data_IF_109914963515
#
_entry.id   IF_109914963515
#
_cell.length_a   1.000
_cell.length_b   1.000
_cell.length_c   1.000
_cell.angle_alpha   90.00
_cell.angle_beta   90.00
_cell.angle_gamma   90.00
#
_symmetry.space_group_name_H-M   'P 1'
#
loop_
_entity.id
_entity.type
_entity.pdbx_description
1 polymer ?
#
# COMPACT_ATOMS: atom_id res chain seq x y z
N UNK A 1 4.15 2.35 -29.74
CA UNK A 1 5.46 2.72 -28.99
C UNK A 1 6.26 1.51 -28.89
N UNK A 2 8.17 2.07 -28.76
CA UNK A 2 8.17 0.60 -28.55
C UNK A 2 8.41 0.36 -27.07
N UNK A 3 9.01 -0.93 -26.85
CA UNK A 3 9.00 -1.59 -26.02
C UNK A 3 9.87 -0.78 -25.00
N UNK A 4 11.42 -0.10 -25.31
CA UNK A 4 11.80 0.63 -24.13
C UNK A 4 11.21 1.57 -23.95
N UNK A 5 10.21 2.48 -24.55
CA UNK A 5 9.04 3.63 -24.39
C UNK A 5 8.05 3.22 -23.42
N UNK A 6 7.62 2.03 -23.19
CA UNK A 6 6.68 1.08 -22.38
C UNK A 6 7.39 0.68 -21.01
N UNK A 7 8.57 0.08 -21.15
CA UNK A 7 9.56 0.08 -19.64
C UNK A 7 9.75 1.41 -19.55
N UNK A 8 10.06 2.38 -20.17
CA UNK A 8 10.68 3.96 -19.54
C UNK A 8 9.39 4.49 -18.85
N UNK A 9 8.12 4.31 -19.20
CA UNK A 9 6.81 4.87 -18.50
C UNK A 9 6.99 4.29 -17.85
N UNK A 10 6.68 2.65 -17.43
CA UNK A 10 6.46 2.09 -16.53
C UNK A 10 7.28 2.38 -15.09
N UNK A 11 8.59 2.84 -15.49
CA UNK A 11 9.96 2.64 -14.66
C UNK A 11 9.32 4.42 -13.81
N UNK A 12 9.44 5.20 -14.99
CA UNK A 12 7.99 6.76 -14.42
C UNK A 12 7.43 6.46 -13.46
N UNK A 13 6.29 5.78 -13.59
CA UNK A 13 4.72 5.28 -13.10
C UNK A 13 4.98 4.82 -11.64
N UNK A 14 6.23 3.44 -11.73
CA UNK A 14 6.67 3.36 -10.35
C UNK A 14 7.12 4.15 -9.44
N UNK A 15 8.23 5.03 -9.63
CA UNK A 15 8.51 6.51 -9.12
C UNK A 15 7.90 7.02 -8.49
N UNK A 16 6.58 7.40 -9.66
CA UNK A 16 5.80 8.20 -8.68
C UNK A 16 4.66 7.43 -7.69
N UNK A 17 4.27 6.56 -7.98
CA UNK A 17 3.80 5.59 -6.92
C UNK A 17 4.53 5.42 -6.28
N UNK A 18 5.90 4.77 -5.77
CA UNK A 18 6.81 4.75 -4.66
C UNK A 18 6.79 6.45 -4.41
N UNK A 19 7.04 7.45 -4.99
CA UNK A 19 6.69 8.67 -3.40
C UNK A 19 5.27 8.91 -2.46
N UNK A 20 4.16 8.51 -3.49
CA UNK A 20 2.77 7.89 -2.81
C UNK A 20 3.31 7.02 -1.51
N UNK A 21 3.66 6.21 -1.59
CA UNK A 21 4.01 4.78 -0.70
C UNK A 21 5.10 5.89 0.23
N UNK A 22 6.13 6.38 0.38
CA UNK A 22 6.74 6.81 1.12
C UNK A 22 5.62 7.70 2.15
N UNK A 23 5.12 8.49 1.72
CA UNK A 23 4.17 9.29 1.98
C UNK A 23 3.14 8.42 3.26
N UNK A 24 2.48 7.36 2.71
CA UNK A 24 2.02 6.42 3.51
C UNK A 24 2.87 5.97 4.66
N UNK A 25 3.70 5.50 4.41
CA UNK A 25 4.63 5.07 5.50
C UNK A 25 5.08 5.73 6.73
N UNK A 26 4.81 6.82 6.23
CA UNK A 26 5.14 8.03 7.07
C UNK A 26 3.99 8.12 8.02
N UNK A 27 2.11 8.07 7.40
CA UNK A 27 1.43 8.51 8.03
C UNK A 27 1.39 6.83 8.83
N UNK A 28 1.12 6.18 8.04
CA UNK A 28 1.18 4.90 9.05
C UNK A 28 2.58 5.40 10.38
N UNK A 29 3.25 5.41 10.66
CA UNK A 29 4.15 6.00 11.61
C UNK A 29 3.41 6.65 12.47
N UNK A 30 2.87 7.94 11.90
CA UNK A 30 2.01 8.68 12.66
C UNK A 30 0.91 8.12 13.36
N UNK A 31 0.14 6.95 12.72
CA UNK A 31 -0.71 6.43 13.80
C UNK A 31 -0.50 5.71 14.47
N UNK A 32 0.57 4.97 14.70
CA UNK A 32 1.35 4.06 15.47
C UNK A 32 1.70 5.30 16.53
N UNK A 33 2.41 6.32 16.46
CA UNK A 33 2.45 7.77 17.66
C UNK A 33 1.06 7.74 18.43
N UNK A 34 -0.02 7.92 17.58
CA UNK A 34 -1.14 8.41 18.06
C UNK A 34 -1.60 7.42 19.10
N UNK A 35 -1.91 6.10 18.19
CA UNK A 35 -2.47 5.11 19.32
C UNK A 35 -1.32 4.89 20.46
N UNK A 36 -0.01 4.48 20.23
CA UNK A 36 0.67 4.56 21.70
C UNK A 36 0.75 5.82 22.97
N UNK A 37 0.15 7.45 22.15
CA UNK A 37 -0.12 8.17 23.01
C UNK A 37 -1.45 8.08 23.74
N UNK A 38 -2.57 7.83 22.49
CA UNK A 38 -3.71 7.40 23.43
C UNK A 38 -3.84 6.38 24.55
N UNK A 39 -3.01 5.01 24.11
CA UNK A 39 -2.80 3.98 24.95
C UNK A 39 -2.18 4.52 26.17
N UNK A 40 -1.13 5.47 26.39
CA UNK A 40 -0.31 5.81 27.67
C UNK A 40 -0.94 6.82 28.34
N UNK A 41 -2.08 7.44 27.96
CA UNK A 41 -2.89 8.90 28.60
C UNK A 41 -3.99 8.32 29.03
N UNK A 42 -3.90 8.52 30.64
CA UNK A 42 -5.11 8.00 31.82
C UNK A 42 -6.49 8.35 31.63
N UNK A 43 -6.45 9.65 30.88
CA UNK A 43 -7.61 10.40 30.53
C UNK A 43 -7.79 10.22 28.82
N UNK A 44 -7.76 9.50 28.67
CA UNK A 44 -7.84 9.27 27.08
C UNK A 44 -9.23 9.01 26.94
N UNK A 45 -10.10 10.59 26.52
CA UNK A 45 -11.17 10.59 26.36
C UNK A 45 -11.71 9.75 25.38
N UNK A 46 -12.92 8.64 25.10
CA UNK A 46 -13.38 7.57 24.22
C UNK A 46 -13.44 8.59 22.86
N UNK A 47 -13.52 9.57 22.88
CA UNK A 47 -13.27 10.23 21.40
C UNK A 47 -12.29 10.44 20.70
N UNK A 48 -10.89 10.59 21.55
CA UNK A 48 -9.59 10.34 21.13
C UNK A 48 -9.51 8.63 20.44
N UNK A 49 -9.71 8.47 21.21
CA UNK A 49 -9.89 6.91 20.58
C UNK A 49 -10.50 6.66 19.13
N UNK A 50 -11.54 7.29 18.81
CA UNK A 50 -12.31 7.13 18.05
C UNK A 50 -12.01 7.61 16.83
N UNK A 51 -11.41 8.57 17.11
CA UNK A 51 -11.04 9.65 16.34
C UNK A 51 -9.46 9.27 15.80
N UNK A 52 -8.74 8.31 16.62
CA UNK A 52 -7.40 7.42 16.58
C UNK A 52 -7.77 6.53 15.57
N UNK A 53 -8.34 6.29 15.63
CA UNK A 53 -9.08 4.89 15.05
C UNK A 53 -9.69 5.45 13.32
N UNK A 54 -10.28 5.98 13.51
CA UNK A 54 -10.68 6.53 12.09
C UNK A 54 -9.66 7.01 10.87
N UNK A 55 -8.53 7.91 11.87
CA UNK A 55 -7.50 8.15 11.08
C UNK A 55 -6.65 6.48 10.62
N UNK A 56 -6.03 5.76 11.60
CA UNK A 56 -5.69 4.35 10.99
C UNK A 56 -6.38 3.71 10.12
N UNK A 57 -7.98 3.70 10.06
CA UNK A 57 -8.71 3.30 9.14
C UNK A 57 -8.32 4.26 7.68
N UNK A 58 -8.56 5.03 7.44
CA UNK A 58 -8.19 6.18 6.34
C UNK A 58 -6.97 6.01 5.47
N UNK A 59 -5.73 5.76 6.77
CA UNK A 59 -4.39 5.28 6.60
C UNK A 59 -4.38 3.99 5.83
N UNK A 60 -4.52 3.21 6.48
CA UNK A 60 -5.29 1.70 6.19
C UNK A 60 -5.26 1.59 4.54
N UNK A 61 -6.63 2.24 4.18
CA UNK A 61 -7.55 1.90 3.24
C UNK A 61 -6.75 3.11 1.81
N UNK A 62 -6.17 4.04 1.76
CA UNK A 62 -5.05 4.73 1.13
C UNK A 62 -3.60 3.86 0.94
N UNK A 63 -2.83 3.40 1.78
CA UNK A 63 -2.01 2.37 1.45
C UNK A 63 -2.11 1.52 1.00
N UNK A 64 -3.92 0.85 0.71
CA UNK A 64 -3.98 -0.37 0.47
C UNK A 64 -4.22 0.41 -1.09
N UNK A 65 -4.72 1.23 -1.61
CA UNK A 65 -5.06 2.05 -2.84
C UNK A 65 -3.61 2.50 -3.47
N UNK A 66 -2.27 2.48 -3.26
CA UNK A 66 -1.21 3.10 -3.31
C UNK A 66 -0.73 1.77 -4.05
N UNK A 67 -0.79 0.73 -3.55
CA UNK A 67 -0.60 -0.92 -3.25
C UNK A 67 -1.05 -0.86 -4.67
N UNK A 68 -2.21 -1.25 -5.02
CA UNK A 68 -3.34 -1.23 -6.11
C UNK A 68 -2.92 -0.25 -6.86
N UNK A 69 -2.72 0.57 -7.34
CA UNK A 69 -2.00 1.38 -8.13
C UNK A 69 -1.12 0.88 -8.88
N UNK A 70 0.06 0.62 -8.01
CA UNK A 70 1.22 0.15 -8.55
C UNK A 70 0.61 -1.31 -9.00
N UNK A 71 0.08 -2.18 -8.85
CA UNK A 71 -0.03 -3.40 -8.94
C UNK A 71 -0.72 -3.31 -10.48
N UNK A 72 -1.21 -2.17 -10.90
CA UNK A 72 -2.38 -1.53 -12.06
C UNK A 72 -1.50 -1.47 -13.25
N UNK A 73 -0.45 -0.25 -12.74
CA UNK A 73 0.49 -0.18 -13.43
C UNK A 73 1.27 -1.22 -14.30
N UNK A 74 1.83 -2.26 -13.09
CA UNK A 74 2.42 -3.26 -13.49
C UNK A 74 1.62 -4.18 -15.05
N UNK A 75 0.76 -4.45 -14.16
CA UNK A 75 -0.40 -4.72 -15.36
C UNK A 75 -1.06 -4.44 -16.36
N UNK A 76 -0.81 -2.92 -16.53
CA UNK A 76 -1.44 -2.50 -17.48
C UNK A 76 -0.30 -2.53 -18.68
N UNK A 77 1.16 -2.27 -18.19
CA UNK A 77 2.30 -2.10 -19.12
C UNK A 77 2.85 -3.73 -19.45
N UNK A 78 2.48 -4.79 -18.35
CA UNK A 78 1.99 -6.03 -19.18
C UNK A 78 1.90 -6.58 -20.15
N UNK A 79 0.16 -6.10 -20.21
CA UNK A 79 -0.29 -6.35 -21.19
C UNK A 79 -0.17 -5.65 -22.91
N UNK A 80 0.37 -4.59 -23.14
CA UNK A 80 0.50 -3.78 -23.82
C UNK A 80 2.05 -4.48 -24.40
N UNK A 81 2.61 -5.03 -23.63
CA UNK A 81 4.09 -5.79 -23.70
C UNK A 81 3.59 -7.10 -24.54
N UNK A 82 2.92 -7.33 -24.53
CA UNK A 82 2.37 -8.95 -24.79
C UNK A 82 1.60 -9.04 -26.06
N UNK A 83 0.94 -7.54 -26.09
CA UNK A 83 0.27 -7.08 -27.72
C UNK A 83 0.84 -6.83 -28.17
N UNK A 84 2.93 -5.87 -28.16
CA UNK A 84 3.41 -5.70 -28.88
C UNK A 84 4.29 -6.90 -29.53
N UNK A 85 3.89 -8.37 -28.62
CA UNK A 85 5.00 -9.39 -28.89
C UNK A 85 5.97 -9.10 -28.45
N UNK A 86 6.34 -8.58 -27.81
CA UNK A 86 7.69 -8.56 -26.86
C UNK A 86 7.77 -9.61 -26.13
N UNK A 87 9.14 -10.24 -26.03
CA UNK A 87 9.42 -11.29 -25.25
C UNK A 87 9.88 -10.99 -23.64
N UNK A 88 10.04 -9.67 -23.39
CA UNK A 88 9.58 -9.03 -21.85
C UNK A 88 8.52 -8.99 -21.39
N UNK A 89 7.06 -9.24 -22.07
CA UNK A 89 5.37 -9.42 -22.04
C UNK A 89 5.37 -10.76 -21.65
N UNK A 90 5.87 -11.33 -21.62
CA UNK A 90 5.62 -13.23 -21.81
C UNK A 90 6.22 -13.25 -20.66
N UNK A 91 7.47 -12.83 -20.26
CA UNK A 91 8.63 -13.21 -18.94
C UNK A 91 7.58 -12.78 -17.99
N UNK A 92 6.90 -11.21 -17.79
CA UNK A 92 6.66 -10.58 -16.74
C UNK A 92 5.27 -11.11 -16.61
N UNK A 93 4.52 -11.74 -17.59
CA UNK A 93 3.24 -12.45 -17.46
C UNK A 93 3.37 -13.28 -16.18
N UNK A 94 4.39 -14.47 -16.89
CA UNK A 94 4.82 -15.28 -15.91
C UNK A 94 4.52 -15.31 -14.45
N UNK A 95 5.01 -14.00 -13.70
CA UNK A 95 5.08 -13.70 -12.24
C UNK A 95 3.51 -12.69 -12.07
N UNK A 96 2.51 -12.10 -13.07
CA UNK A 96 1.22 -11.74 -12.83
C UNK A 96 0.41 -11.68 -11.71
N UNK A 97 0.59 -13.52 -11.55
CA UNK A 97 -0.50 -14.16 -10.06
C UNK A 97 0.48 -14.05 -8.90
N UNK A 98 1.76 -14.14 -9.20
CA UNK A 98 2.83 -14.09 -7.43
C UNK A 98 1.94 -13.71 -6.61
N UNK A 99 1.55 -14.07 -5.46
CA UNK A 99 1.02 -13.59 -4.03
C UNK A 99 1.98 -11.68 -3.39
N UNK A 100 3.31 -12.10 -3.85
CA UNK A 100 4.18 -11.17 -3.46
C UNK A 100 4.80 -10.04 -4.28
N UNK A 101 3.89 -9.94 -5.70
CA UNK A 101 3.97 -9.30 -6.70
C UNK A 101 3.48 -7.64 -5.83
N UNK A 102 3.94 -6.72 -6.68
CA UNK A 102 3.04 -5.05 -6.29
C UNK A 102 1.72 -5.59 -6.50
N UNK A 103 1.18 -4.73 -5.61
CA UNK A 103 -0.61 -5.09 -5.46
C UNK A 103 -1.11 -6.14 -5.19
N UNK A 104 -0.24 -7.31 -4.94
CA UNK A 104 -0.66 -8.62 -4.69
C UNK A 104 -1.23 -8.89 -3.08
N UNK A 105 -1.89 -10.01 -2.82
CA UNK A 105 -2.88 -10.00 -1.95
C UNK A 105 -1.86 -10.27 -0.80
N UNK A 106 -0.59 -10.62 -0.97
CA UNK A 106 0.20 -10.62 0.60
C UNK A 106 0.00 -9.04 1.08
N UNK A 107 0.54 -7.89 0.35
CA UNK A 107 0.69 -6.86 0.73
C UNK A 107 -0.82 -6.12 1.71
N UNK A 108 -1.98 -6.62 0.73
CA UNK A 108 -3.11 -6.43 1.46
C UNK A 108 -3.33 -6.67 2.39
N UNK A 109 -2.96 -8.85 3.19
CA UNK A 109 -2.88 -8.95 4.31
C UNK A 109 -2.11 -8.52 5.65
N UNK A 110 -0.59 -7.54 4.48
CA UNK A 110 0.17 -6.51 5.41
C UNK A 110 -0.55 -5.47 5.77
N UNK A 111 -0.95 -4.98 5.34
CA UNK A 111 -2.02 -3.48 5.74
C UNK A 111 -3.19 -3.94 6.49
N UNK A 112 -4.13 -4.64 6.25
CA UNK A 112 -4.63 -5.37 7.37
C UNK A 112 -4.47 -5.37 8.58
N UNK A 113 -3.10 -6.45 8.89
CA UNK A 113 -2.28 -6.70 9.91
C UNK A 113 -1.96 -5.46 10.42
N UNK A 114 -1.00 -4.35 9.76
CA UNK A 114 -0.73 -3.23 10.64
C UNK A 114 -2.10 -2.44 11.35
N UNK A 115 -3.17 -2.01 10.42
CA UNK A 115 -4.53 -1.56 10.80
C UNK A 115 -4.76 -2.09 12.18
N UNK A 116 -4.77 -3.74 12.52
CA UNK A 116 -5.68 -4.30 13.58
C UNK A 116 -4.38 -4.20 14.60
N UNK A 117 -3.44 -4.36 14.32
CA UNK A 117 -2.09 -4.08 15.16
C UNK A 117 -2.67 -2.03 16.07
N UNK A 118 -2.54 -1.08 15.32
CA UNK A 118 -2.76 -0.13 15.34
C UNK A 118 -4.06 0.09 16.32
N UNK A 119 -5.22 -0.48 16.04
CA UNK A 119 -6.01 -0.24 16.35
C UNK A 119 -6.46 -1.49 17.79
N UNK A 120 -5.45 -2.34 18.06
CA UNK A 120 -5.08 -3.16 19.20
C UNK A 120 -4.67 -2.26 20.05
N UNK A 121 -3.88 -1.27 19.66
CA UNK A 121 -3.16 -0.45 20.62
C UNK A 121 -3.99 0.76 21.22
N UNK A 122 -4.72 1.30 20.59
CA UNK A 122 -5.83 2.31 20.63
C UNK A 122 -6.44 1.41 21.99
N UNK A 123 -7.34 0.02 21.42
CA UNK A 123 -8.33 0.01 22.59
C UNK A 123 -7.93 -1.43 23.48
N UNK A 124 -6.70 -2.19 23.20
CA UNK A 124 -5.85 -2.87 24.36
C UNK A 124 -6.45 -2.34 25.96
N UNK A 125 -6.56 -3.13 26.32
CA UNK A 125 -6.21 -2.89 27.80
C UNK A 125 -4.99 -3.15 28.10
N UNK A 126 -4.35 -2.17 29.31
CA UNK A 126 -2.41 -2.60 30.05
C UNK A 126 -3.16 -3.68 30.19
#
# INVERSE_FOLDING_TARGET
MTEYQVLNLMQVGFIQNAMYFVGMVLMTWLGFRMANNVRNAPDANMIGKVFTSVFCLFVAAFMFQVNQIGGAILSSNVDLLVEMGAESGERMSAYMDAPLIVGGSLQTVFVLFVLVFQLALVWGKE
#
